data_IF_021083106408
#
_entry.id   IF_021083106408
#
_cell.length_a   1.000
_cell.length_b   1.000
_cell.length_c   1.000
_cell.angle_alpha   90.00
_cell.angle_beta   90.00
_cell.angle_gamma   90.00
#
_symmetry.space_group_name_H-M   'P 1'
#
loop_
_entity.id
_entity.type
_entity.pdbx_description
1 polymer ?
#
# COMPACT_ATOMS: atom_id res chain seq x y z
N UNK A 1 -33.30 15.06 -16.64
CA UNK A 1 -32.72 14.15 -15.62
C UNK A 1 -31.52 13.51 -15.80
N UNK A 2 -30.49 14.43 -15.17
CA UNK A 2 -28.87 13.71 -15.23
C UNK A 2 -27.76 14.65 -14.68
N UNK A 3 -28.26 15.21 -13.31
CA UNK A 3 -27.37 15.65 -12.25
C UNK A 3 -27.33 14.92 -10.91
N UNK A 4 -27.55 13.71 -11.09
CA UNK A 4 -27.19 13.25 -9.44
C UNK A 4 -25.90 12.17 -9.40
N UNK A 5 -25.23 12.04 -11.20
CA UNK A 5 -24.43 11.06 -10.57
C UNK A 5 -22.60 11.19 -10.57
N UNK A 6 -22.97 12.75 -10.39
CA UNK A 6 -21.33 13.46 -10.34
C UNK A 6 -20.62 13.43 -9.01
N UNK A 7 -21.10 13.25 -8.11
CA UNK A 7 -20.69 13.46 -6.28
C UNK A 7 -20.08 11.98 -6.35
N UNK A 8 -20.33 10.93 -6.38
CA UNK A 8 -19.45 9.45 -6.33
C UNK A 8 -18.25 9.36 -6.49
N UNK A 9 -17.54 10.02 -7.30
CA UNK A 9 -16.30 10.01 -8.21
C UNK A 9 -15.64 10.22 -7.44
N UNK A 10 -15.82 11.09 -6.47
CA UNK A 10 -14.46 12.15 -5.42
C UNK A 10 -14.49 11.13 -4.80
N UNK A 11 -15.33 10.37 -3.47
CA UNK A 11 -14.90 10.27 -2.47
C UNK A 11 -14.01 8.87 -2.61
N UNK A 12 -14.25 8.20 -3.13
CA UNK A 12 -13.92 7.05 -3.18
C UNK A 12 -12.37 6.85 -4.02
N UNK A 13 -12.33 7.99 -5.26
CA UNK A 13 -10.84 7.72 -5.13
C UNK A 13 -10.35 8.93 -4.77
N UNK A 14 -10.45 9.50 -3.73
CA UNK A 14 -9.49 10.78 -2.87
C UNK A 14 -9.43 9.31 -1.38
N UNK A 15 -9.94 8.27 -1.21
CA UNK A 15 -9.78 7.93 -0.13
C UNK A 15 -8.84 6.51 -0.66
N UNK A 16 -8.85 5.90 -1.96
CA UNK A 16 -7.70 5.17 -2.28
C UNK A 16 -6.31 5.80 -2.40
N UNK A 17 -6.68 6.96 -3.25
CA UNK A 17 -5.33 7.74 -3.47
C UNK A 17 -4.40 7.97 -2.09
N UNK A 18 -5.43 8.70 -0.74
CA UNK A 18 -4.95 8.62 0.52
C UNK A 18 -4.35 7.55 0.99
N UNK A 19 -5.10 6.03 0.63
CA UNK A 19 -4.13 4.92 1.37
C UNK A 19 -3.14 4.61 0.50
N UNK A 20 -3.11 4.73 -1.06
CA UNK A 20 -1.82 4.75 -1.56
C UNK A 20 -0.59 5.43 -1.20
N UNK A 21 -1.07 6.54 -0.93
CA UNK A 21 0.20 7.65 -0.13
C UNK A 21 0.64 7.10 1.17
N UNK A 22 -0.18 7.11 1.63
CA UNK A 22 0.00 6.40 3.26
C UNK A 22 0.99 4.83 3.08
N UNK A 23 0.34 4.11 2.04
CA UNK A 23 1.42 2.84 2.10
C UNK A 23 2.91 3.38 1.46
N UNK A 24 3.14 4.34 0.66
CA UNK A 24 4.17 4.74 -0.02
C UNK A 24 4.94 5.23 0.73
N UNK A 25 4.52 5.81 1.23
CA UNK A 25 5.07 6.67 2.69
C UNK A 25 6.07 5.58 4.12
N UNK A 26 4.94 4.57 3.88
CA UNK A 26 4.73 3.56 5.21
C UNK A 26 6.50 2.81 5.03
N UNK A 27 6.95 3.01 6.02
CA UNK A 27 8.36 2.44 6.24
C UNK A 27 8.84 1.79 7.85
N UNK A 28 9.82 0.86 7.79
CA UNK A 28 9.92 0.23 8.83
C UNK A 28 10.26 1.17 10.20
N UNK A 29 11.71 1.77 9.36
CA UNK A 29 12.23 2.67 10.47
C UNK A 29 12.64 2.06 11.60
N UNK A 30 12.72 2.60 12.70
CA UNK A 30 13.30 1.61 13.90
C UNK A 30 12.46 1.23 14.32
N UNK A 31 11.33 0.49 14.04
CA UNK A 31 10.26 -0.32 14.53
C UNK A 31 10.84 -2.17 14.33
N UNK A 32 10.28 -3.10 14.98
CA UNK A 32 10.85 -4.32 14.01
C UNK A 32 9.99 -4.97 13.05
N UNK A 33 10.55 -5.62 12.45
CA UNK A 33 10.02 -6.55 11.05
C UNK A 33 8.81 -6.65 11.05
N UNK A 34 8.60 -7.63 12.30
CA UNK A 34 6.93 -7.76 12.35
C UNK A 34 6.02 -6.84 12.61
N UNK A 35 6.29 -5.58 13.43
CA UNK A 35 5.41 -4.68 13.46
C UNK A 35 5.08 -3.63 11.83
N UNK A 36 6.12 -3.69 11.35
CA UNK A 36 6.17 -2.93 9.57
C UNK A 36 5.39 -4.01 8.95
N UNK A 37 5.65 -5.64 8.90
CA UNK A 37 4.87 -5.83 8.37
C UNK A 37 3.77 -6.37 8.30
N UNK A 38 2.89 -6.12 10.03
CA UNK A 38 1.48 -6.24 10.61
C UNK A 38 0.98 -4.32 9.84
N UNK A 39 1.79 -3.40 9.76
CA UNK A 39 1.38 -2.20 9.04
C UNK A 39 1.16 -2.43 8.07
N UNK A 40 1.69 -2.69 7.46
CA UNK A 40 1.25 -3.27 5.78
C UNK A 40 0.25 -4.15 5.69
N UNK A 41 0.13 -4.89 6.13
CA UNK A 41 -0.93 -6.36 5.96
C UNK A 41 -2.19 -5.26 6.42
N UNK A 42 -2.34 -4.56 7.29
CA UNK A 42 -3.43 -3.59 7.70
C UNK A 42 -3.83 -2.88 6.83
N UNK A 43 -2.96 -1.76 6.03
CA UNK A 43 -3.20 -1.35 5.42
C UNK A 43 -4.07 -1.78 3.78
N UNK A 44 -3.39 -3.10 3.19
CA UNK A 44 -3.82 -3.54 2.69
C UNK A 44 -5.27 -4.54 2.63
N UNK A 45 -5.68 -4.90 3.98
CA UNK A 45 -6.85 -4.91 4.28
C UNK A 45 -7.66 -4.19 4.34
N UNK A 46 -7.53 -3.26 4.40
CA UNK A 46 -8.15 -1.74 4.57
C UNK A 46 -8.69 -1.37 2.85
N UNK A 47 -7.61 -1.24 1.94
CA UNK A 47 -7.40 -1.46 0.46
C UNK A 47 -8.85 -2.62 -0.28
N UNK A 48 -8.80 -3.46 0.80
CA UNK A 48 -9.25 -4.28 -0.11
C UNK A 48 -11.07 -4.39 0.53
N UNK A 49 -11.21 -3.93 1.43
CA UNK A 49 -12.16 -3.37 2.59
C UNK A 49 -13.34 -2.45 1.22
N UNK A 50 -12.91 -1.22 0.91
CA UNK A 50 -13.29 -0.42 -0.23
C UNK A 50 -12.95 -0.94 -1.74
N UNK A 51 -12.92 -1.88 -2.13
CA UNK A 51 -12.81 -2.71 -3.04
C UNK A 51 -11.81 -2.11 -3.44
N UNK A 52 -10.86 -1.90 -3.49
CA UNK A 52 -9.61 -1.55 -4.29
C UNK A 52 -7.98 -2.39 -3.76
N UNK A 53 -8.22 -3.75 -3.76
CA UNK A 53 -7.13 -4.75 -2.88
C UNK A 53 -5.57 -4.61 -4.06
N UNK A 54 -5.22 -4.29 -3.65
CA UNK A 54 -3.65 -4.42 -3.71
C UNK A 54 -3.16 -5.62 -4.41
N UNK A 55 -2.49 -5.42 -6.24
CA UNK A 55 -1.89 -6.49 -6.29
C UNK A 55 -0.97 -7.17 -5.83
N UNK A 56 -0.87 -8.43 -6.18
CA UNK A 56 0.58 -9.70 -5.53
C UNK A 56 2.11 -8.68 -5.63
N UNK A 57 2.43 -8.29 -6.74
CA UNK A 57 3.69 -7.52 -7.52
C UNK A 57 3.76 -6.48 -6.53
N UNK A 58 2.57 -5.36 -6.44
CA UNK A 58 2.34 -4.03 -6.18
C UNK A 58 2.59 -3.87 -4.68
N UNK A 59 2.42 -5.50 -3.55
CA UNK A 59 2.29 -5.86 -2.22
C UNK A 59 4.20 -5.86 -2.28
N UNK A 60 4.52 -6.69 -2.69
CA UNK A 60 5.99 -7.22 -2.73
C UNK A 60 6.93 -5.72 -2.97
N UNK A 61 6.65 -4.98 -4.05
CA UNK A 61 7.48 -4.07 -4.26
C UNK A 61 7.12 -2.73 -3.32
N UNK A 62 5.85 -2.43 -2.60
CA UNK A 62 5.89 -1.68 -1.46
C UNK A 62 6.52 -2.21 0.02
N UNK A 63 6.12 -3.48 0.00
CA UNK A 63 6.99 -4.20 1.20
C UNK A 63 8.67 -3.96 1.22
N UNK A 64 9.12 -4.35 0.41
CA UNK A 64 10.67 -4.44 -0.06
C UNK A 64 11.25 -2.67 0.23
N UNK A 65 10.42 -1.92 -0.33
CA UNK A 65 10.82 -0.36 -0.42
C UNK A 65 10.96 0.37 1.05
N UNK A 66 10.31 -0.60 1.74
CA UNK A 66 10.09 0.39 3.26
C UNK A 66 10.85 -0.29 3.93
N UNK A 67 11.91 -1.21 4.16
CA UNK A 67 12.94 -2.45 5.17
C UNK A 67 13.67 -1.66 4.85
N UNK A 68 14.25 -0.73 4.25
CA UNK A 68 15.26 -0.05 4.02
C UNK A 68 16.74 -0.74 3.92
N UNK A 69 17.64 -0.50 3.58
CA UNK A 69 18.93 -0.61 2.91
C UNK A 69 19.74 -1.69 3.95
N UNK A 70 19.48 -2.12 5.03
CA UNK A 70 19.84 -3.17 5.52
C UNK A 70 19.21 -4.65 4.60
N UNK A 71 18.22 -4.31 4.06
CA UNK A 71 17.29 -5.49 3.46
C UNK A 71 17.77 -5.50 1.62
N UNK A 72 18.67 -4.52 1.36
CA UNK A 72 18.05 -4.09 0.25
C UNK A 72 18.94 -5.15 -0.52
N UNK A 73 19.78 -5.86 -0.25
CA UNK A 73 20.36 -7.02 -1.17
C UNK A 73 18.96 -8.29 -1.51
N UNK A 74 18.42 -8.51 -0.89
CA UNK A 74 17.39 -9.68 -0.04
C UNK A 74 16.18 -8.79 -0.93
N UNK A 75 16.07 -7.64 -1.06
CA UNK A 75 15.28 -6.69 -1.77
C UNK A 75 14.92 -6.51 -3.25
N UNK A 76 16.68 -6.87 -3.56
CA UNK A 76 16.85 -7.11 -5.10
C UNK A 76 16.37 -8.45 -5.66
N UNK A 77 16.72 -9.38 -4.60
CA UNK A 77 16.76 -10.55 -5.06
C UNK A 77 15.59 -11.41 -5.34
N UNK A 78 14.29 -10.86 -4.54
CA UNK A 78 12.61 -11.30 -4.69
C UNK A 78 12.07 -9.91 -5.31
N UNK A 79 12.24 -9.22 -6.01
CA UNK A 79 12.11 -8.11 -7.10
C UNK A 79 11.79 -8.90 -8.20
N UNK A 80 10.62 -9.12 -9.06
CA UNK A 80 10.18 -9.48 -9.92
C UNK A 80 10.60 -9.32 -11.36
N UNK A 81 11.95 -9.47 -11.87
CA UNK A 81 12.40 -9.15 -13.20
C UNK A 81 11.60 -9.38 -13.97
#
# INVERSE_FOLDING_TARGET
MGHSQQKVCQQDSCQIMYMKERLTHFTKGSRSTIDYLHGIKSMVDELAIINAPLGDVDLVIHTLNGLGVKYKEVSIALLPR
#
